data_IF_597131109133
#
_entry.id   IF_597131109133
#
_cell.length_a   1.000
_cell.length_b   1.000
_cell.length_c   1.000
_cell.angle_alpha   90.00
_cell.angle_beta   90.00
_cell.angle_gamma   90.00
#
_symmetry.space_group_name_H-M   'P 1'
#
loop_
_entity.id
_entity.type
_entity.pdbx_description
1 polymer ?
#
# COMPACT_ATOMS: atom_id res chain seq x y z
N UNK A 1 49.64 14.38 7.86
CA UNK A 1 49.23 13.66 8.80
C UNK A 1 47.79 14.19 9.36
N UNK A 2 47.33 15.50 9.03
CA UNK A 2 45.78 15.78 9.55
C UNK A 2 44.76 15.63 8.55
N UNK A 3 45.07 15.68 7.09
CA UNK A 3 44.47 14.97 5.89
C UNK A 3 44.41 13.37 6.07
N UNK A 4 44.84 12.42 6.73
CA UNK A 4 44.90 11.28 6.72
C UNK A 4 43.83 11.09 8.31
N UNK A 5 43.82 11.57 9.44
CA UNK A 5 42.89 11.64 10.06
C UNK A 5 41.52 12.08 9.94
N UNK A 6 41.10 13.12 9.06
CA UNK A 6 40.22 14.03 8.64
C UNK A 6 39.64 13.17 7.92
N UNK A 7 40.61 12.29 6.56
CA UNK A 7 40.05 10.91 6.10
C UNK A 7 39.12 9.93 6.35
N UNK A 8 39.85 9.62 7.64
CA UNK A 8 39.51 8.61 8.66
C UNK A 8 38.30 9.20 9.21
N UNK A 9 37.65 9.97 9.82
CA UNK A 9 36.90 10.54 10.50
C UNK A 9 35.31 11.06 9.34
N UNK A 10 35.71 11.42 8.06
CA UNK A 10 34.92 11.75 6.85
C UNK A 10 34.32 10.15 6.50
N UNK A 11 35.10 9.20 6.42
CA UNK A 11 34.52 8.12 5.74
C UNK A 11 33.80 6.95 7.12
N UNK A 12 33.86 7.76 8.43
CA UNK A 12 33.15 6.91 9.34
C UNK A 12 31.73 7.25 10.14
N UNK A 13 32.21 8.85 10.04
CA UNK A 13 30.55 10.02 10.29
C UNK A 13 29.44 9.44 9.61
N UNK A 14 29.19 9.54 8.46
CA UNK A 14 28.13 9.32 7.73
C UNK A 14 27.18 7.91 7.74
N UNK A 15 28.27 6.66 8.22
CA UNK A 15 27.57 5.72 8.63
C UNK A 15 27.06 5.55 10.06
N UNK A 16 27.07 6.74 10.81
CA UNK A 16 26.34 6.50 11.87
C UNK A 16 25.61 7.70 12.15
N UNK A 17 24.25 7.51 12.81
CA UNK A 17 23.31 8.61 13.39
C UNK A 17 24.51 10.11 13.77
N UNK A 18 23.67 11.01 13.80
CA UNK A 18 24.57 12.66 14.78
C UNK A 18 24.15 12.19 15.92
N UNK A 19 23.29 11.40 16.14
CA UNK A 19 22.92 11.55 17.85
C UNK A 19 23.94 9.87 19.10
N UNK A 20 23.63 9.49 17.66
CA UNK A 20 24.78 8.40 17.95
C UNK A 20 26.41 8.10 18.01
N UNK A 21 26.69 9.76 17.36
CA UNK A 21 28.27 9.54 17.24
C UNK A 21 28.59 10.47 18.72
N UNK A 22 27.96 11.25 19.39
CA UNK A 22 28.25 11.68 20.92
C UNK A 22 27.97 10.36 21.63
N UNK A 23 27.54 9.41 21.54
CA UNK A 23 27.44 8.11 22.09
C UNK A 23 28.75 7.32 21.95
N UNK A 24 29.06 7.26 20.87
CA UNK A 24 30.14 6.66 20.30
C UNK A 24 31.23 7.21 20.28
N UNK A 25 31.80 8.31 20.73
CA UNK A 25 33.28 9.20 21.00
C UNK A 25 34.07 8.87 21.22
N UNK A 26 34.07 7.71 22.33
CA UNK A 26 35.10 7.15 22.86
C UNK A 26 35.06 5.51 21.46
N UNK A 27 34.44 4.90 20.82
CA UNK A 27 34.43 4.08 19.68
C UNK A 27 35.50 4.85 18.43
N UNK A 28 35.07 6.21 18.34
CA UNK A 28 35.82 6.82 17.23
C UNK A 28 37.22 7.17 17.81
N UNK A 29 37.50 7.40 18.98
CA UNK A 29 39.06 7.84 19.48
C UNK A 29 39.51 6.22 19.60
N UNK A 30 39.46 5.44 19.91
CA UNK A 30 39.58 4.35 19.69
C UNK A 30 40.11 3.69 17.93
N UNK A 31 39.16 4.31 17.07
CA UNK A 31 39.58 3.83 15.72
C UNK A 31 40.75 4.44 15.33
N UNK A 32 40.70 5.85 15.53
CA UNK A 32 41.62 6.61 15.11
C UNK A 32 42.87 6.36 15.59
N UNK A 33 43.03 6.03 17.18
CA UNK A 33 44.17 5.46 17.68
C UNK A 33 45.13 4.13 16.90
N UNK A 34 44.16 3.28 16.64
CA UNK A 34 44.38 2.00 15.88
C UNK A 34 45.34 2.51 14.12
N UNK A 35 44.23 3.44 13.44
CA UNK A 35 44.31 3.64 12.37
C UNK A 35 45.72 4.60 12.45
N UNK A 36 46.17 5.32 13.05
CA UNK A 36 47.29 6.51 13.10
C UNK A 36 48.46 5.80 14.10
N UNK A 37 48.16 4.65 15.00
CA UNK A 37 49.34 4.04 14.97
C UNK A 37 49.72 2.73 14.28
N UNK A 38 48.97 2.56 13.14
CA UNK A 38 49.27 1.53 11.98
C UNK A 38 50.11 2.88 10.98
N UNK A 39 50.37 3.76 10.84
CA UNK A 39 50.96 4.81 10.08
C UNK A 39 52.28 5.18 10.51
N UNK A 40 51.93 5.59 12.27
CA UNK A 40 53.23 6.26 12.95
C UNK A 40 53.94 4.87 13.52
N UNK A 41 53.72 4.05 13.37
CA UNK A 41 54.65 2.87 13.54
C UNK A 41 55.32 2.56 12.42
N UNK A 42 55.09 3.10 10.88
CA UNK A 42 56.38 2.98 10.43
C UNK A 42 57.32 4.19 10.27
N UNK A 43 57.24 5.28 11.11
CA UNK A 43 58.05 6.33 11.27
C UNK A 43 59.01 5.94 12.74
N UNK A 44 58.18 5.06 13.13
CA UNK A 44 59.20 4.96 14.58
C UNK A 44 58.42 5.64 15.79
N UNK A 45 56.86 5.79 15.85
CA UNK A 45 56.58 7.08 16.61
C UNK A 45 55.45 5.60 17.50
N UNK A 46 55.15 5.96 18.91
CA UNK A 46 54.07 5.40 19.39
C UNK A 46 52.97 6.12 20.07
N UNK A 47 51.83 5.88 19.99
CA UNK A 47 50.65 6.44 20.50
C UNK A 47 50.00 6.02 21.54
N UNK A 48 50.32 6.87 22.08
CA UNK A 48 49.42 6.31 24.02
C UNK A 48 48.05 6.77 24.12
N UNK A 49 47.62 7.64 24.10
CA UNK A 49 46.18 8.21 23.44
C UNK A 49 46.08 9.01 22.67
N UNK A 50 44.76 8.64 22.29
CA UNK A 50 43.81 9.66 21.48
C UNK A 50 42.77 10.06 21.74
N UNK A 51 43.16 11.81 22.11
CA UNK A 51 41.08 11.82 22.78
C UNK A 51 40.67 13.01 21.99
N UNK A 52 39.21 12.56 21.80
CA UNK A 52 38.45 13.70 21.31
C UNK A 52 38.27 14.55 21.67
N UNK A 53 37.93 15.72 21.03
CA UNK A 53 37.83 16.84 22.50
C UNK A 53 36.36 17.73 22.05
N UNK A 54 36.12 17.64 20.79
CA UNK A 54 35.14 18.11 20.61
C UNK A 54 34.43 17.46 18.45
N UNK A 55 33.68 16.70 18.20
CA UNK A 55 33.03 16.59 16.75
C UNK A 55 32.20 17.75 16.38
N UNK A 56 32.82 18.37 15.49
CA UNK A 56 32.47 19.68 14.68
C UNK A 56 32.28 19.21 13.23
N UNK A 57 31.42 18.59 12.70
CA UNK A 57 31.63 18.23 11.07
C UNK A 57 31.54 19.54 10.75
N UNK A 58 32.06 19.56 8.89
CA UNK A 58 32.32 20.61 8.02
C UNK A 58 30.70 20.42 7.72
N UNK A 59 30.36 21.87 7.58
CA UNK A 59 28.65 22.28 7.33
C UNK A 59 28.50 21.94 5.93
N UNK A 60 29.25 21.48 4.90
CA UNK A 60 28.95 20.77 3.53
C UNK A 60 28.89 19.73 4.00
N UNK A 61 29.23 18.46 4.68
CA UNK A 61 28.57 17.47 5.27
C UNK A 61 27.53 17.28 6.04
N UNK A 62 27.22 18.34 6.88
CA UNK A 62 25.37 18.41 7.55
C UNK A 62 24.41 18.95 6.43
N UNK A 63 25.07 19.58 5.73
CA UNK A 63 23.83 19.66 4.82
C UNK A 63 24.18 18.52 3.52
N UNK A 64 24.97 18.34 2.95
CA UNK A 64 24.84 16.58 2.40
C UNK A 64 23.97 15.71 3.52
N UNK A 65 24.07 15.46 4.69
CA UNK A 65 23.29 14.27 5.35
C UNK A 65 21.97 14.70 6.05
N UNK A 66 21.59 16.23 5.94
CA UNK A 66 20.33 16.64 5.93
C UNK A 66 19.59 16.54 4.11
N UNK A 67 20.22 16.85 3.05
CA UNK A 67 19.77 16.17 1.97
C UNK A 67 19.68 15.00 1.80
N UNK A 68 20.29 13.82 2.18
CA UNK A 68 20.01 12.76 1.78
C UNK A 68 19.10 12.35 2.73
N UNK A 69 18.95 12.58 4.13
CA UNK A 69 18.03 12.09 4.97
C UNK A 69 15.96 12.81 4.61
N UNK A 70 16.37 13.57 4.02
CA UNK A 70 15.31 14.39 3.34
C UNK A 70 14.71 13.48 2.25
N UNK A 71 15.56 13.52 1.32
CA UNK A 71 15.54 12.65 -0.15
C UNK A 71 15.16 10.85 0.11
N UNK A 72 15.83 10.34 1.93
CA UNK A 72 14.93 9.74 1.97
C UNK A 72 13.50 9.18 2.66
N UNK A 73 13.20 10.75 3.74
CA UNK A 73 11.66 10.73 4.47
C UNK A 73 11.14 10.53 2.86
N UNK A 74 11.58 12.04 2.05
CA UNK A 74 10.42 12.18 0.93
C UNK A 74 10.49 10.90 -0.04
N UNK A 75 11.34 9.57 0.12
CA UNK A 75 10.53 8.44 -1.08
C UNK A 75 9.78 7.49 -0.01
N UNK A 76 10.06 7.43 1.19
CA UNK A 76 8.90 7.24 2.15
C UNK A 76 7.76 7.52 2.06
N UNK A 77 7.64 8.68 1.96
CA UNK A 77 6.09 9.55 2.14
C UNK A 77 5.93 9.11 0.89
N UNK A 78 6.49 9.12 -0.22
CA UNK A 78 6.16 8.89 -1.63
C UNK A 78 5.76 7.35 -1.99
N UNK A 79 6.84 6.38 -1.64
CA UNK A 79 5.54 5.02 -1.24
C UNK A 79 4.59 4.66 -0.55
N UNK A 80 4.65 5.23 0.68
CA UNK A 80 3.18 5.33 1.30
C UNK A 80 2.31 6.22 0.32
N UNK A 81 2.29 7.10 -0.14
CA UNK A 81 1.31 7.63 -0.82
C UNK A 81 0.88 7.13 -2.54
N UNK A 82 1.75 6.16 -2.79
CA UNK A 82 1.79 5.59 -4.15
C UNK A 82 0.67 4.70 -3.91
N UNK A 83 1.30 3.66 -2.69
CA UNK A 83 0.43 2.85 -2.09
C UNK A 83 -1.14 3.19 -1.51
N UNK A 84 -1.00 3.97 -0.83
CA UNK A 84 -2.63 4.68 -0.77
C UNK A 84 -3.61 4.96 -2.06
N UNK A 85 -2.49 5.78 -2.91
CA UNK A 85 -3.23 5.93 -4.55
C UNK A 85 -3.64 4.50 -4.99
N UNK A 86 -3.06 3.18 -5.00
CA UNK A 86 -3.34 2.41 -5.47
C UNK A 86 -4.48 1.92 -4.88
N UNK A 87 -4.92 1.51 -3.34
CA UNK A 87 -5.74 1.30 -2.47
C UNK A 87 -6.97 1.82 -3.17
N UNK A 88 -7.28 3.38 -3.02
CA UNK A 88 -8.05 4.15 -3.17
C UNK A 88 -8.64 3.82 -4.61
N UNK A 89 -7.54 3.75 -6.13
CA UNK A 89 -8.04 3.48 -7.32
C UNK A 89 -9.13 2.36 -7.41
N UNK A 90 -8.39 0.92 -6.68
CA UNK A 90 -8.64 -0.37 -6.63
C UNK A 90 -9.98 -0.28 -6.04
N UNK A 91 -10.59 0.38 -4.55
CA UNK A 91 -11.37 0.41 -4.04
C UNK A 91 -12.82 0.90 -4.78
N UNK A 92 -12.75 2.20 -5.47
CA UNK A 92 -13.53 3.15 -6.17
C UNK A 92 -13.86 2.13 -7.26
N UNK A 93 -12.72 1.01 -8.32
CA UNK A 93 -13.47 0.22 -10.00
C UNK A 93 -14.16 -0.30 -8.87
N UNK A 94 -13.79 -1.23 -7.77
CA UNK A 94 -14.42 -2.31 -7.25
C UNK A 94 -15.85 -1.89 -7.08
N UNK A 95 -16.13 -0.72 -6.28
CA UNK A 95 -17.54 -0.08 -5.99
C UNK A 95 -18.19 0.37 -7.39
N UNK A 96 -17.51 1.02 -8.36
CA UNK A 96 -18.04 1.39 -9.68
C UNK A 96 -18.46 0.28 -10.21
N UNK A 97 -17.82 -1.00 -10.40
CA UNK A 97 -18.50 -2.56 -10.89
C UNK A 97 -19.26 -3.11 -10.20
N UNK A 98 -19.41 -3.03 -8.88
CA UNK A 98 -20.58 -3.41 -7.78
C UNK A 98 -22.01 -2.83 -8.20
N UNK A 99 -21.61 -1.09 -8.30
CA UNK A 99 -23.29 -0.50 -8.86
C UNK A 99 -23.34 -0.86 -10.08
N UNK A 100 -22.50 -0.87 -11.13
CA UNK A 100 -22.91 -1.40 -12.13
C UNK A 100 -23.53 -2.98 -12.43
N UNK A 101 -23.08 -3.98 -11.77
CA UNK A 101 -23.96 -5.25 -11.08
C UNK A 101 -25.09 -5.02 -10.81
N UNK A 102 -25.40 -4.06 -9.47
CA UNK A 102 -26.36 -3.81 -9.21
C UNK A 102 -27.80 -3.09 -9.81
N UNK A 103 -27.28 -2.03 -10.57
CA UNK A 103 -28.04 -1.48 -11.81
C UNK A 103 -28.41 -2.23 -12.70
N UNK A 104 -27.66 -3.09 -13.33
CA UNK A 104 -27.84 -4.58 -14.39
C UNK A 104 -28.95 -5.29 -13.76
N UNK A 105 -28.65 -5.85 -12.86
CA UNK A 105 -29.33 -6.27 -12.12
C UNK A 105 -30.99 -6.02 -11.64
N UNK A 106 -31.29 -5.06 -11.74
CA UNK A 106 -32.34 -3.44 -11.59
C UNK A 106 -33.20 -3.85 -12.80
N UNK A 107 -32.27 -3.63 -14.37
CA UNK A 107 -33.13 -3.47 -15.32
C UNK A 107 -33.44 -4.81 -15.72
N UNK A 108 -32.45 -5.77 -15.39
CA UNK A 108 -32.71 -7.68 -16.08
C UNK A 108 -34.51 -7.79 -15.28
N UNK A 109 -34.78 -7.42 -13.74
CA UNK A 109 -35.75 -7.59 -13.09
C UNK A 109 -36.88 -6.42 -13.31
N UNK A 110 -36.77 -5.23 -14.29
CA UNK A 110 -37.81 -4.56 -14.79
C UNK A 110 -37.93 -5.19 -16.05
N UNK A 111 -37.01 -5.42 -16.56
CA UNK A 111 -37.61 -6.45 -18.01
C UNK A 111 -38.57 -7.83 -17.54
N UNK A 112 -38.07 -8.45 -17.26
CA UNK A 112 -38.68 -9.59 -16.83
C UNK A 112 -39.96 -9.31 -16.22
N UNK A 113 -40.53 -8.23 -15.76
CA UNK A 113 -41.73 -8.27 -15.25
C UNK A 113 -42.66 -7.27 -16.62
N UNK A 114 -41.39 -6.74 -17.06
CA UNK A 114 -42.61 -5.80 -17.88
C UNK A 114 -42.85 -7.12 -19.30
N UNK A 115 -41.84 -8.04 -19.43
CA UNK A 115 -41.94 -9.16 -20.59
C UNK A 115 -43.06 -9.94 -19.72
N UNK A 116 -43.46 -10.36 -19.30
CA UNK A 116 -44.57 -11.39 -18.68
C UNK A 116 -45.42 -10.65 -18.95
N UNK A 117 -46.14 -9.07 -18.70
CA UNK A 117 -47.12 -8.13 -18.56
C UNK A 117 -47.34 -8.34 -19.98
N UNK A 118 -46.25 -7.99 -21.11
CA UNK A 118 -46.50 -8.00 -22.51
C UNK A 118 -47.22 -9.53 -23.20
N UNK A 119 -46.37 -10.69 -22.15
CA UNK A 119 -46.78 -11.93 -22.53
C UNK A 119 -47.97 -12.13 -22.51
N UNK A 120 -48.65 -11.85 -21.48
CA UNK A 120 -49.93 -12.05 -21.25
C UNK A 120 -50.92 -11.62 -21.67
N UNK A 121 -50.66 -10.26 -22.13
CA UNK A 121 -51.43 -9.43 -23.32
C UNK A 121 -51.78 -9.88 -24.68
N UNK A 122 -51.03 -10.27 -25.05
CA UNK A 122 -50.50 -10.83 -26.37
C UNK A 122 -51.33 -12.55 -26.78
N UNK A 123 -51.65 -12.84 -25.45
CA UNK A 123 -51.72 -13.95 -25.24
C UNK A 123 -53.26 -14.04 -25.55
N UNK A 124 -53.83 -12.87 -24.80
CA UNK A 124 -55.40 -12.76 -24.46
C UNK A 124 -56.06 -11.97 -25.82
N UNK A 125 -55.18 -11.53 -26.27
CA UNK A 125 -55.39 -11.32 -28.07
C UNK A 125 -55.03 -12.67 -28.94
N UNK A 126 -54.63 -13.20 -28.74
CA UNK A 126 -54.13 -14.52 -29.58
C UNK A 126 -54.87 -15.88 -29.80
N UNK A 127 -55.62 -15.76 -28.80
CA UNK A 127 -56.14 -17.69 -28.44
C UNK A 127 -57.49 -17.27 -28.04
N UNK A 128 -58.60 -17.80 -29.20
CA UNK A 128 -60.06 -17.81 -28.67
C UNK A 128 -60.19 -18.92 -27.71
N UNK A 129 -60.73 -18.91 -26.26
CA UNK A 129 -61.14 -19.73 -25.64
C UNK A 129 -60.18 -20.04 -24.50
N UNK A 130 -59.71 -19.95 -24.05
CA UNK A 130 -59.12 -19.92 -22.34
C UNK A 130 -59.50 -19.11 -21.60
N UNK A 131 -59.92 -19.21 -20.48
CA UNK A 131 -60.51 -18.17 -19.56
C UNK A 131 -59.32 -17.51 -18.76
N UNK A 132 -58.64 -16.13 -19.03
CA UNK A 132 -57.78 -15.72 -18.21
C UNK A 132 -57.36 -16.19 -16.28
N UNK A 133 -58.77 -16.40 -15.98
CA UNK A 133 -58.42 -17.17 -14.61
C UNK A 133 -57.91 -18.31 -14.63
N UNK A 134 -58.12 -19.32 -15.63
CA UNK A 134 -57.81 -20.78 -15.39
C UNK A 134 -55.84 -20.42 -16.21
N UNK A 135 -55.60 -19.17 -16.46
CA UNK A 135 -54.29 -19.26 -16.88
C UNK A 135 -53.31 -18.69 -15.61
N UNK A 136 -53.90 -17.37 -15.12
CA UNK A 136 -53.36 -17.28 -13.95
C UNK A 136 -53.23 -18.56 -12.55
N UNK A 137 -54.46 -19.18 -12.68
CA UNK A 137 -54.31 -20.23 -11.68
C UNK A 137 -53.47 -21.22 -11.65
N UNK A 138 -52.70 -21.35 -12.82
CA UNK A 138 -51.67 -21.77 -13.64
C UNK A 138 -50.12 -21.76 -13.40
N UNK A 139 -50.37 -19.95 -13.44
CA UNK A 139 -48.90 -19.64 -13.44
C UNK A 139 -48.43 -18.96 -11.69
N UNK A 140 -49.49 -19.16 -10.81
CA UNK A 140 -49.37 -18.86 -9.15
C UNK A 140 -48.91 -20.45 -9.25
N UNK A 141 -49.59 -21.50 -9.81
CA UNK A 141 -48.92 -22.93 -9.24
C UNK A 141 -47.81 -23.18 -9.88
N UNK A 142 -47.21 -22.68 -10.89
CA UNK A 142 -45.53 -22.72 -11.16
C UNK A 142 -44.74 -21.68 -10.26
N UNK A 143 -45.18 -20.35 -10.10
CA UNK A 143 -44.66 -19.46 -9.02
C UNK A 143 -44.51 -20.28 -7.57
N UNK A 144 -45.65 -21.13 -7.26
CA UNK A 144 -45.72 -21.89 -6.21
C UNK A 144 -44.57 -23.13 -5.79
N UNK A 145 -44.76 -23.27 -7.40
CA UNK A 145 -43.12 -24.80 -7.14
C UNK A 145 -42.05 -23.95 -7.63
N UNK A 146 -41.76 -22.76 -8.24
CA UNK A 146 -40.22 -21.99 -7.80
C UNK A 146 -40.02 -21.75 -6.86
N UNK A 147 -40.92 -21.02 -6.27
CA UNK A 147 -40.80 -20.70 -4.49
C UNK A 147 -40.50 -21.88 -3.72
N UNK A 148 -40.83 -23.17 -3.98
CA UNK A 148 -40.55 -24.55 -2.78
C UNK A 148 -39.40 -24.73 -3.42
N UNK A 149 -38.64 -24.80 -4.55
CA UNK A 149 -37.50 -25.16 -5.01
C UNK A 149 -36.39 -24.39 -4.88
N UNK A 150 -36.49 -22.82 -4.48
CA UNK A 150 -35.91 -21.82 -4.22
C UNK A 150 -35.70 -22.23 -2.67
N UNK A 151 -36.65 -22.65 -1.60
CA UNK A 151 -36.06 -22.60 -0.37
C UNK A 151 -35.95 -23.91 0.00
N UNK A 152 -36.26 -24.91 -0.80
CA UNK A 152 -35.47 -26.24 -1.11
C UNK A 152 -33.92 -26.32 -1.24
N UNK A 153 -33.68 -25.58 -2.07
CA UNK A 153 -32.44 -25.10 -2.56
C UNK A 153 -31.47 -24.07 -1.62
N UNK A 154 -31.72 -23.21 -0.49
CA UNK A 154 -30.88 -22.56 0.62
C UNK A 154 -30.79 -23.42 1.58
N UNK A 155 -31.40 -24.66 1.72
CA UNK A 155 -31.44 -25.46 2.56
C UNK A 155 -29.58 -26.00 2.53
N UNK A 156 -28.55 -25.94 2.25
CA UNK A 156 -27.50 -26.10 2.54
C UNK A 156 -26.04 -25.83 2.84
#
# INVERSE_FOLDING_TARGET
>A
MKAHVENVILSYIPKINLDDTYQQEDQIARRIKESLSTVMAKFGYSIENALVTKIVPADAVVKAMNDINEARREKVATEARAEANKITLVCQAEAEAEAKALAGQGVARERKANGLRDSVLNFEGGVQGVDPHEVMALLMMTQYFDALRDIGAQCH
#
